data_IF_803232282269
#
_entry.id   IF_803232282269
#
_cell.length_a   1.000
_cell.length_b   1.000
_cell.length_c   1.000
_cell.angle_alpha   90.00
_cell.angle_beta   90.00
_cell.angle_gamma   90.00
#
_symmetry.space_group_name_H-M   'P 1'
#
loop_
_entity.id
_entity.type
_entity.pdbx_description
1 polymer ?
#
# COMPACT_ATOMS: atom_id res chain seq x y z
N UNK A 1 -18.08 -2.15 9.16
CA UNK A 1 -19.15 -1.77 9.97
C UNK A 1 -20.36 -1.12 9.13
N UNK A 2 -21.45 -1.38 9.24
CA UNK A 2 -22.77 -1.15 7.95
C UNK A 2 -22.80 0.43 8.24
N UNK A 3 -23.10 0.76 7.20
CA UNK A 3 -24.03 2.54 7.93
C UNK A 3 -25.29 2.31 8.76
N UNK A 4 -25.85 1.21 8.52
CA UNK A 4 -26.99 1.24 9.41
C UNK A 4 -26.47 0.71 10.55
N UNK A 5 -25.24 0.25 11.04
CA UNK A 5 -24.37 -0.04 12.14
C UNK A 5 -24.03 1.12 13.18
N UNK A 6 -23.75 2.74 12.22
CA UNK A 6 -23.02 3.89 12.68
C UNK A 6 -23.88 4.54 13.35
N UNK A 7 -23.93 5.14 14.92
CA UNK A 7 -24.32 5.93 15.69
C UNK A 7 -24.14 7.28 15.52
N UNK A 8 -22.69 7.60 14.27
CA UNK A 8 -22.47 8.87 13.69
C UNK A 8 -23.48 9.18 13.06
N UNK A 9 -24.12 7.77 12.26
CA UNK A 9 -24.33 8.13 10.26
C UNK A 9 -26.17 8.50 11.09
N UNK A 10 -26.35 7.84 12.33
CA UNK A 10 -27.72 7.29 13.06
C UNK A 10 -28.08 9.24 13.04
N UNK A 11 -27.34 9.53 14.06
CA UNK A 11 -27.19 11.15 14.38
C UNK A 11 -27.14 12.21 13.22
N UNK A 12 -26.65 12.01 12.37
CA UNK A 12 -26.40 12.85 11.45
C UNK A 12 -27.86 12.89 10.29
N UNK A 13 -28.03 11.88 10.53
CA UNK A 13 -29.45 11.53 9.52
C UNK A 13 -30.61 12.17 10.52
N UNK A 14 -30.74 11.39 11.72
CA UNK A 14 -32.09 12.40 12.67
C UNK A 14 -32.00 14.16 12.39
N UNK A 15 -30.74 14.38 12.61
CA UNK A 15 -30.44 16.15 12.46
C UNK A 15 -30.95 16.66 11.36
N UNK A 16 -30.56 16.08 10.10
CA UNK A 16 -31.18 16.47 8.91
C UNK A 16 -32.31 15.88 8.59
N UNK A 17 -33.73 15.19 9.03
CA UNK A 17 -34.68 15.06 9.03
C UNK A 17 -35.67 15.82 10.23
N UNK A 18 -34.76 17.13 10.86
CA UNK A 18 -35.21 17.39 11.88
C UNK A 18 -35.56 16.95 13.15
N UNK A 19 -35.11 15.70 13.51
CA UNK A 19 -35.16 15.70 15.03
C UNK A 19 -34.36 16.26 15.74
N UNK A 20 -34.74 16.88 17.14
CA UNK A 20 -34.02 17.85 17.72
C UNK A 20 -32.86 17.02 18.20
N UNK A 21 -31.95 17.70 19.09
CA UNK A 21 -30.91 17.34 19.92
C UNK A 21 -31.21 16.50 21.03
N UNK A 22 -32.51 16.90 21.77
CA UNK A 22 -32.95 16.77 22.98
C UNK A 22 -33.93 15.24 23.28
N UNK A 23 -34.76 15.07 21.65
CA UNK A 23 -35.38 13.99 21.63
C UNK A 23 -34.57 12.79 21.11
N UNK A 24 -33.45 13.15 20.11
CA UNK A 24 -32.22 12.06 19.82
C UNK A 24 -31.12 11.62 21.21
N UNK A 25 -30.77 12.41 22.50
CA UNK A 25 -31.07 12.00 23.41
C UNK A 25 -31.75 11.09 24.05
N UNK A 26 -32.86 11.63 24.11
CA UNK A 26 -33.81 10.14 24.62
C UNK A 26 -33.54 8.69 24.33
N UNK A 27 -33.54 8.91 22.77
CA UNK A 27 -33.43 7.85 21.42
C UNK A 27 -31.65 7.06 22.46
N UNK A 28 -30.94 7.81 22.27
CA UNK A 28 -29.75 7.26 23.26
C UNK A 28 -30.10 6.77 24.36
N UNK A 29 -30.81 7.34 25.72
CA UNK A 29 -30.79 6.82 26.68
C UNK A 29 -31.60 5.46 26.65
N UNK A 30 -32.52 5.36 25.99
CA UNK A 30 -33.08 4.12 25.93
C UNK A 30 -32.38 3.12 24.98
N UNK A 31 -31.53 3.48 24.40
CA UNK A 31 -29.88 2.09 23.65
C UNK A 31 -30.26 2.49 22.31
N UNK A 32 -31.39 2.98 21.83
CA UNK A 32 -32.08 3.30 20.45
C UNK A 32 -30.70 4.29 19.99
N UNK A 33 -29.57 3.62 19.47
CA UNK A 33 -28.33 4.41 19.43
C UNK A 33 -28.03 4.13 17.65
N UNK A 34 -28.54 3.11 16.56
CA UNK A 34 -28.39 2.88 15.71
C UNK A 34 -29.45 2.83 14.43
N UNK A 35 -29.51 3.07 12.97
CA UNK A 35 -30.59 2.49 12.61
C UNK A 35 -30.81 1.36 12.35
N UNK A 36 -30.01 0.41 12.95
CA UNK A 36 -29.91 -1.05 12.79
C UNK A 36 -31.05 -1.32 14.43
N UNK A 37 -30.61 -1.15 15.63
CA UNK A 37 -31.38 -1.16 16.30
C UNK A 37 -33.47 -0.24 16.28
N UNK A 38 -32.79 0.79 15.96
CA UNK A 38 -34.25 1.21 15.63
C UNK A 38 -34.89 0.68 14.30
N UNK A 39 -34.87 -0.17 13.79
CA UNK A 39 -35.46 -0.44 12.95
C UNK A 39 -36.30 -1.85 13.12
N UNK A 40 -35.98 -2.34 14.81
CA UNK A 40 -36.46 -3.76 15.08
C UNK A 40 -36.71 -3.08 16.40
N UNK A 41 -36.94 -2.09 17.11
CA UNK A 41 -37.01 -1.70 18.08
C UNK A 41 -38.67 -2.07 19.19
N UNK A 42 -39.66 -1.63 17.44
CA UNK A 42 -41.20 -2.24 17.31
C UNK A 42 -41.91 -2.88 16.47
N UNK A 43 -42.98 -3.46 16.38
CA UNK A 43 -43.63 -4.20 15.75
C UNK A 43 -44.32 -3.63 15.06
N UNK A 44 -43.40 -2.50 14.17
CA UNK A 44 -44.09 -1.77 12.73
C UNK A 44 -43.46 -1.82 11.37
N UNK A 45 -43.73 -2.17 10.44
CA UNK A 45 -43.44 -2.15 9.04
C UNK A 45 -43.86 -0.31 8.34
N UNK A 46 -43.14 0.51 7.79
CA UNK A 46 -43.45 1.26 6.71
C UNK A 46 -44.70 1.59 6.13
N UNK A 47 -45.27 0.26 5.61
CA UNK A 47 -46.32 -0.21 4.77
C UNK A 47 -47.82 -0.58 5.66
N UNK A 48 -47.62 -0.77 6.92
CA UNK A 48 -48.46 -1.06 8.09
C UNK A 48 -49.46 -0.25 7.88
N UNK A 49 -50.73 -0.70 8.14
CA UNK A 49 -52.06 0.23 8.16
C UNK A 49 -52.15 0.54 9.52
N UNK A 50 -51.67 -0.20 10.34
CA UNK A 50 -51.86 0.21 11.92
C UNK A 50 -50.43 0.89 12.30
N UNK A 51 -50.25 2.11 12.68
CA UNK A 51 -49.13 3.59 13.20
C UNK A 51 -49.02 3.45 14.35
N UNK A 52 -50.07 2.89 15.77
CA UNK A 52 -49.88 2.25 17.01
C UNK A 52 -48.66 2.17 17.25
N UNK A 53 -48.23 0.81 17.48
CA UNK A 53 -46.78 0.61 17.64
C UNK A 53 -45.47 1.60 17.90
N UNK A 54 -45.52 2.28 16.31
CA UNK A 54 -44.48 3.66 16.38
C UNK A 54 -45.01 4.66 17.14
N UNK A 55 -45.94 5.16 17.27
CA UNK A 55 -46.77 6.08 17.86
C UNK A 55 -46.71 5.99 19.75
N UNK A 56 -47.06 4.41 20.28
CA UNK A 56 -46.38 4.18 21.32
C UNK A 56 -44.96 4.13 21.53
N UNK A 57 -44.30 3.62 20.95
CA UNK A 57 -42.98 3.91 20.87
C UNK A 57 -42.52 5.65 21.44
N UNK A 58 -42.81 6.13 20.21
CA UNK A 58 -42.12 7.70 20.06
C UNK A 58 -42.77 8.59 21.46
N UNK A 59 -43.91 8.24 21.60
CA UNK A 59 -45.12 8.71 23.24
C UNK A 59 -43.92 7.87 24.57
N UNK A 60 -43.61 7.01 24.44
CA UNK A 60 -42.93 6.28 25.58
C UNK A 60 -41.30 6.66 25.23
N UNK A 61 -40.38 7.34 24.36
CA UNK A 61 -39.17 7.88 24.74
C UNK A 61 -39.24 9.50 24.77
N UNK A 62 -40.40 10.09 23.70
CA UNK A 62 -40.59 11.92 24.32
C UNK A 62 -41.05 11.99 25.89
N UNK A 63 -41.52 10.83 26.22
CA UNK A 63 -42.19 10.92 27.28
C UNK A 63 -43.40 11.91 27.95
N UNK A 64 -43.90 12.27 26.09
CA UNK A 64 -44.71 12.85 26.50
C UNK A 64 -45.51 12.90 24.70
N UNK A 65 -46.80 12.88 24.50
CA UNK A 65 -47.36 12.98 23.04
C UNK A 65 -46.60 13.77 22.41
N UNK A 66 -46.60 13.26 21.41
CA UNK A 66 -45.13 13.59 20.32
C UNK A 66 -46.55 14.87 19.14
N UNK A 67 -45.59 16.19 19.21
CA UNK A 67 -46.10 17.01 17.80
C UNK A 67 -46.46 16.35 16.67
N UNK A 68 -47.54 17.00 15.49
CA UNK A 68 -47.50 16.13 14.52
C UNK A 68 -46.06 16.55 13.86
N UNK A 69 -45.73 17.76 14.25
CA UNK A 69 -44.08 17.46 13.58
C UNK A 69 -43.30 16.83 13.78
N UNK A 70 -42.81 16.32 15.28
CA UNK A 70 -42.51 15.45 15.81
C UNK A 70 -42.32 14.28 14.92
N UNK A 71 -43.75 13.47 15.17
CA UNK A 71 -44.34 12.12 14.56
C UNK A 71 -43.99 12.10 13.45
N UNK A 72 -43.79 13.12 12.17
CA UNK A 72 -43.63 13.16 11.05
C UNK A 72 -42.14 12.72 10.56
N UNK A 73 -41.31 13.69 11.57
CA UNK A 73 -40.00 13.16 11.53
C UNK A 73 -39.61 11.85 11.94
N UNK A 74 -40.28 11.00 12.76
CA UNK A 74 -40.03 9.77 13.55
C UNK A 74 -40.28 8.64 12.28
N UNK A 75 -41.54 8.98 12.07
CA UNK A 75 -42.14 8.10 10.45
C UNK A 75 -40.85 8.03 9.67
N UNK A 76 -40.49 9.36 9.48
CA UNK A 76 -39.61 9.27 8.08
C UNK A 76 -38.08 8.84 8.52
N UNK A 77 -37.98 9.17 9.93
CA UNK A 77 -36.72 8.38 10.89
C UNK A 77 -36.78 6.68 10.39
N UNK A 78 -37.90 6.15 10.81
CA UNK A 78 -37.91 4.74 10.97
C UNK A 78 -38.23 4.16 9.46
N UNK A 79 -38.92 4.52 8.62
CA UNK A 79 -38.99 4.24 7.12
C UNK A 79 -37.08 3.97 6.73
N UNK A 80 -36.32 5.39 6.81
CA UNK A 80 -35.37 5.58 6.19
C UNK A 80 -34.47 4.48 6.80
N UNK A 81 -34.47 4.01 8.28
CA UNK A 81 -33.42 3.23 9.55
C UNK A 81 -34.27 1.85 8.47
N UNK A 82 -35.47 1.18 8.28
CA UNK A 82 -35.74 0.30 7.80
C UNK A 82 -35.47 -0.12 6.60
N UNK A 83 -35.72 0.95 5.59
CA UNK A 83 -34.63 0.92 4.61
C UNK A 83 -33.51 0.25 4.14
N UNK A 84 -32.49 1.24 4.76
CA UNK A 84 -31.31 0.48 5.07
C UNK A 84 -31.19 -0.78 5.56
N UNK A 85 -31.54 -0.98 6.71
CA UNK A 85 -31.51 -2.38 7.00
C UNK A 85 -31.69 -3.65 6.24
N UNK A 86 -33.21 -3.35 5.42
CA UNK A 86 -33.18 -4.37 4.54
C UNK A 86 -32.60 -4.45 3.14
N UNK A 87 -31.85 -3.00 3.26
CA UNK A 87 -30.98 -3.27 1.81
C UNK A 87 -29.66 -3.64 2.22
N UNK A 88 -29.41 -3.91 4.01
CA UNK A 88 -28.26 -4.43 3.99
C UNK A 88 -27.69 -5.53 4.31
N UNK A 89 -29.14 -6.46 4.36
CA UNK A 89 -29.50 -7.70 4.83
C UNK A 89 -29.43 -8.54 3.42
N UNK A 90 -29.99 -7.36 2.36
CA UNK A 90 -29.95 -8.26 1.42
C UNK A 90 -28.66 -7.91 0.64
N UNK A 91 -27.75 -6.69 0.73
CA UNK A 91 -26.82 -6.87 0.22
C UNK A 91 -25.79 -7.69 1.11
N UNK A 92 -25.94 -8.74 2.40
CA UNK A 92 -25.45 -9.49 2.67
C UNK A 92 -25.26 -10.55 2.18
N UNK A 93 -26.91 -11.11 2.16
CA UNK A 93 -27.11 -12.09 1.31
C UNK A 93 -26.52 -12.75 -0.23
N UNK A 94 -26.68 -11.52 -0.46
CA UNK A 94 -25.75 -11.06 -2.35
C UNK A 94 -24.60 -11.01 -2.66
N UNK A 95 -23.97 -10.91 -1.51
CA UNK A 95 -22.16 -10.55 -1.77
C UNK A 95 -21.70 -11.90 -2.14
N UNK A 96 -20.86 -11.81 -3.31
CA UNK A 96 -20.16 -12.43 -3.53
C UNK A 96 -18.51 -12.15 -3.38
N UNK A 97 -17.35 -13.08 -3.83
CA UNK A 97 -15.92 -12.75 -3.70
C UNK A 97 -15.94 -11.42 -4.49
N UNK A 98 -16.37 -10.91 -5.32
CA UNK A 98 -16.21 -9.81 -6.35
C UNK A 98 -16.34 -8.94 -5.83
N UNK A 99 -17.13 -8.42 -4.77
CA UNK A 99 -18.29 -6.91 -4.32
C UNK A 99 -17.72 -6.28 -4.03
N UNK A 100 -17.66 -4.86 -4.49
CA UNK A 100 -17.02 -4.22 -4.21
C UNK A 100 -16.74 -3.64 -2.75
N UNK A 101 -15.66 -2.64 -2.89
CA UNK A 101 -15.15 -2.24 -1.00
C UNK A 101 -16.30 -1.29 -0.59
N UNK A 102 -16.84 -1.54 0.59
CA UNK A 102 -18.04 -0.22 0.90
C UNK A 102 -17.57 0.74 1.60
N UNK A 103 -18.01 1.61 1.12
CA UNK A 103 -17.15 3.22 1.55
C UNK A 103 -17.78 3.41 2.59
N UNK A 104 -16.82 3.65 3.76
CA UNK A 104 -17.39 4.22 4.98
C UNK A 104 -18.33 6.12 4.79
N UNK A 105 -19.69 5.67 5.39
CA UNK A 105 -19.92 7.20 5.32
C UNK A 105 -19.08 8.28 6.15
N UNK A 106 -19.29 9.67 5.77
CA UNK A 106 -18.42 10.64 6.13
C UNK A 106 -18.63 11.46 7.39
N UNK A 107 -19.75 10.87 8.02
CA UNK A 107 -19.89 10.97 9.72
C UNK A 107 -19.45 9.72 10.44
N UNK A 108 -19.46 8.72 9.73
CA UNK A 108 -18.71 7.73 10.80
C UNK A 108 -16.95 8.38 10.29
N UNK A 109 -16.32 8.19 9.25
CA UNK A 109 -15.17 8.77 8.86
C UNK A 109 -14.43 9.86 10.16
N UNK A 110 -15.72 10.62 10.50
CA UNK A 110 -15.44 11.58 11.19
C UNK A 110 -15.13 11.48 12.52
N UNK A 111 -16.25 10.42 13.10
CA UNK A 111 -15.92 10.32 13.88
C UNK A 111 -14.34 9.57 14.78
N UNK A 112 -14.50 8.44 14.13
CA UNK A 112 -13.31 7.59 14.25
C UNK A 112 -11.96 8.47 13.91
N UNK A 113 -12.06 9.47 13.16
CA UNK A 113 -10.94 10.49 13.16
C UNK A 113 -10.85 11.08 14.62
N UNK A 114 -11.78 11.83 15.16
CA UNK A 114 -12.27 12.14 16.41
C UNK A 114 -11.83 11.63 17.60
N UNK A 115 -12.11 10.23 17.57
CA UNK A 115 -11.66 9.23 18.57
C UNK A 115 -10.50 9.11 18.60
N UNK A 116 -9.66 8.62 17.41
CA UNK A 116 -8.27 8.29 17.12
C UNK A 116 -7.47 9.79 17.69
N UNK A 117 -7.77 11.02 17.16
CA UNK A 117 -6.92 12.22 17.89
C UNK A 117 -6.84 12.61 19.01
N UNK A 118 -8.23 11.83 19.63
CA UNK A 118 -8.56 12.49 21.42
C UNK A 118 -7.76 11.24 22.11
N UNK A 119 -7.53 10.20 21.76
CA UNK A 119 -6.41 8.93 22.14
C UNK A 119 -5.21 9.28 22.04
N UNK A 120 -4.80 9.77 20.66
CA UNK A 120 -3.18 9.31 20.16
C UNK A 120 -2.68 11.39 20.73
N UNK A 121 -2.45 11.45 21.97
CA UNK A 121 -1.81 12.51 22.17
C UNK A 121 -0.67 12.76 21.55
N UNK A 122 -0.09 13.38 20.63
CA UNK A 122 1.40 13.70 20.16
C UNK A 122 1.64 12.97 19.16
N UNK A 123 0.57 12.62 18.63
CA UNK A 123 0.56 12.28 16.99
C UNK A 123 -0.68 13.30 16.35
N UNK A 124 0.32 14.34 15.51
CA UNK A 124 -0.70 15.03 14.72
C UNK A 124 -1.09 14.56 13.39
N UNK A 125 -2.83 14.37 13.34
CA UNK A 125 -3.32 13.48 12.35
C UNK A 125 -3.31 14.52 11.25
N UNK A 126 -2.71 14.91 10.30
CA UNK A 126 -2.92 15.91 9.50
C UNK A 126 -1.75 15.81 7.99
N UNK A 127 -1.75 16.03 6.80
CA UNK A 127 -1.27 15.92 5.83
C UNK A 127 -0.63 14.91 5.18
N UNK A 128 0.91 14.18 5.50
CA UNK A 128 1.74 13.20 5.74
C UNK A 128 1.25 11.88 6.40
N UNK A 129 0.61 11.94 7.50
CA UNK A 129 0.40 11.25 8.88
C UNK A 129 -0.86 11.24 8.70
N UNK A 130 -1.99 11.69 8.04
CA UNK A 130 -3.33 11.53 8.19
C UNK A 130 -3.97 10.45 6.72
N UNK A 131 -4.82 9.33 7.12
CA UNK A 131 -4.57 8.21 6.61
C UNK A 131 -5.60 8.07 5.47
N UNK A 132 -5.16 7.99 4.08
CA UNK A 132 -6.23 8.50 3.43
C UNK A 132 -8.02 7.94 2.62
N UNK A 133 -8.66 7.85 2.36
CA UNK A 133 -10.17 7.35 2.78
C UNK A 133 -9.97 6.09 2.20
N UNK A 134 -9.30 6.11 0.79
CA UNK A 134 -9.16 4.60 0.23
C UNK A 134 -8.16 3.45 1.16
N UNK A 135 -7.50 3.79 1.97
CA UNK A 135 -6.84 2.88 2.57
C UNK A 135 -7.50 2.63 3.58
N UNK A 136 -8.51 3.85 4.45
CA UNK A 136 -9.35 3.04 5.68
C UNK A 136 -10.48 2.34 5.28
N UNK A 137 -11.04 2.51 4.16
CA UNK A 137 -12.29 1.44 2.95
C UNK A 137 -11.40 0.03 2.75
N UNK A 138 -9.94 0.18 2.61
CA UNK A 138 -9.68 -0.86 2.78
C UNK A 138 -9.19 -1.69 3.36
N UNK A 139 -9.10 -0.89 4.89
CA UNK A 139 -8.74 -1.60 5.97
C UNK A 139 -10.30 -2.24 6.65
N UNK A 140 -11.49 -1.22 5.88
CA UNK A 140 -12.77 -1.34 6.80
C UNK A 140 -12.78 -3.34 5.88
N UNK A 141 -12.59 -3.02 4.39
CA UNK A 141 -12.60 -4.08 3.62
C UNK A 141 -12.90 -5.58 4.41
N UNK A 142 -11.06 -5.50 4.57
CA UNK A 142 -10.78 -6.92 5.08
C UNK A 142 -11.09 -6.58 6.55
N UNK A 143 -11.63 -5.88 7.45
CA UNK A 143 -12.47 -6.44 8.74
C UNK A 143 -14.13 -6.89 8.82
N UNK A 144 -14.56 -6.36 7.57
CA UNK A 144 -15.65 -7.16 7.16
C UNK A 144 -15.89 -8.51 6.76
N UNK A 145 -14.79 -8.66 5.71
CA UNK A 145 -14.55 -10.07 5.33
C UNK A 145 -13.56 -11.17 6.00
N UNK A 146 -13.80 -10.47 7.40
CA UNK A 146 -12.80 -11.44 8.78
C UNK A 146 -12.26 -12.36 8.33
N UNK A 147 -10.96 -11.66 7.06
CA UNK A 147 -9.74 -12.48 6.62
C UNK A 147 -8.48 -11.55 6.84
N UNK A 148 -7.64 -11.10 7.29
CA UNK A 148 -6.39 -10.38 7.29
C UNK A 148 -5.94 -10.20 5.94
N UNK A 149 -5.65 -9.35 5.55
CA UNK A 149 -4.81 -9.34 3.99
C UNK A 149 -3.33 -8.47 4.51
N UNK A 150 -2.65 -8.69 3.65
CA UNK A 150 -1.42 -7.10 3.52
C UNK A 150 -1.92 -6.32 2.82
N UNK A 151 -1.15 -5.32 3.22
CA UNK A 151 -1.21 -3.88 2.69
C UNK A 151 -0.16 -3.69 1.83
N UNK A 152 0.12 -3.68 0.55
CA UNK A 152 1.51 -3.17 0.43
C UNK A 152 1.83 -1.23 0.53
N UNK A 153 3.01 -1.10 1.06
CA UNK A 153 3.44 -0.20 1.45
C UNK A 153 2.80 0.98 0.98
N UNK A 154 3.12 1.07 -0.46
CA UNK A 154 2.56 2.05 -1.81
C UNK A 154 0.94 2.47 -1.68
N UNK A 155 0.16 1.53 -0.92
CA UNK A 155 -1.20 1.84 -0.85
C UNK A 155 -1.57 2.38 0.00
N UNK A 156 -0.39 2.66 1.32
CA UNK A 156 -0.88 3.53 2.21
C UNK A 156 -0.82 4.92 2.65
N UNK A 157 -1.61 5.26 1.19
CA UNK A 157 -1.83 6.90 0.94
C UNK A 157 -1.88 7.65 1.92
N UNK A 158 -1.64 8.90 1.54
CA UNK A 158 -2.72 10.11 2.48
C UNK A 158 -3.07 10.44 2.09
N UNK A 159 -4.29 11.55 3.30
CA UNK A 159 -5.47 12.03 2.61
C UNK A 159 -5.20 13.30 1.73
N UNK A 160 -3.97 13.63 2.00
CA UNK A 160 -3.41 14.63 1.10
C UNK A 160 -2.82 14.36 -0.33
N UNK A 161 -2.35 13.36 -0.36
CA UNK A 161 -1.75 12.41 -1.67
C UNK A 161 -3.54 12.28 -1.86
N UNK A 162 -4.53 11.69 -1.67
CA UNK A 162 -5.73 11.32 -2.44
C UNK A 162 -6.37 12.29 -3.13
N UNK A 163 -6.16 13.49 -2.49
CA UNK A 163 -6.81 14.95 -3.01
C UNK A 163 -6.31 14.84 -4.23
N UNK A 164 -4.65 15.10 -3.84
CA UNK A 164 -4.04 15.98 -5.37
C UNK A 164 -4.35 15.22 -6.55
N UNK A 165 -4.05 13.68 -6.11
CA UNK A 165 -4.41 12.59 -7.77
C UNK A 165 -5.23 11.91 -7.87
N UNK A 166 -6.35 12.08 -6.95
CA UNK A 166 -7.65 11.85 -7.49
C UNK A 166 -8.11 10.40 -7.77
N UNK A 167 -9.02 9.86 -8.51
CA UNK A 167 -9.27 8.43 -8.30
C UNK A 167 -9.26 8.26 -9.95
N UNK A 168 -8.15 7.35 -10.17
CA UNK A 168 -8.11 7.41 -11.63
C UNK A 168 -8.76 5.69 -12.15
N UNK A 169 -9.48 5.93 -13.07
CA UNK A 169 -10.28 4.69 -13.49
C UNK A 169 -10.18 3.72 -14.25
N UNK A 170 -8.91 2.71 -13.86
CA UNK A 170 -8.28 1.42 -14.65
C UNK A 170 -9.79 0.91 -15.46
N UNK A 171 -9.97 0.61 -16.63
CA UNK A 171 -10.93 -0.09 -17.63
C UNK A 171 -10.00 -1.56 -17.29
N UNK A 172 -10.64 -2.52 -16.67
CA UNK A 172 -10.03 -4.25 -17.28
C UNK A 172 -11.06 -4.52 -17.86
N UNK A 173 -10.96 -5.47 -18.86
CA UNK A 173 -11.91 -6.43 -19.57
C UNK A 173 -11.40 -7.47 -19.15
N UNK A 174 -12.55 -7.94 -18.11
CA UNK A 174 -13.12 -9.14 -17.36
C UNK A 174 -13.90 -10.31 -18.31
N UNK A 175 -13.86 -11.52 -18.96
CA UNK A 175 -14.90 -12.54 -19.64
C UNK A 175 -16.01 -12.76 -18.43
N UNK A 176 -17.24 -12.28 -18.69
CA UNK A 176 -18.35 -12.73 -18.16
C UNK A 176 -18.53 -14.59 -18.44
N UNK A 177 -19.58 -15.12 -17.39
CA UNK A 177 -19.71 -16.42 -17.15
C UNK A 177 -20.19 -17.16 -18.79
N UNK A 178 -20.89 -16.41 -19.82
CA UNK A 178 -21.29 -16.67 -20.74
C UNK A 178 -20.26 -16.16 -22.22
N UNK A 179 -19.39 -16.03 -22.11
CA UNK A 179 -17.77 -15.77 -22.88
C UNK A 179 -18.58 -14.39 -23.70
N UNK A 180 -18.98 -13.41 -22.89
CA UNK A 180 -19.03 -12.24 -23.29
C UNK A 180 -18.03 -10.81 -22.64
N UNK A 181 -17.14 -9.96 -23.27
CA UNK A 181 -16.05 -9.23 -22.40
C UNK A 181 -16.64 -8.30 -21.81
N UNK A 182 -16.37 -8.24 -20.67
CA UNK A 182 -17.25 -7.34 -20.03
C UNK A 182 -16.41 -6.01 -19.18
N UNK A 183 -16.27 -4.59 -19.75
CA UNK A 183 -15.19 -4.12 -19.18
C UNK A 183 -16.00 -3.33 -17.97
N UNK A 184 -15.09 -4.06 -16.98
CA UNK A 184 -15.21 -3.79 -15.53
C UNK A 184 -13.75 -2.57 -14.98
N UNK A 185 -14.45 -1.21 -14.75
CA UNK A 185 -13.90 -0.31 -14.21
C UNK A 185 -13.83 0.07 -13.18
N UNK A 186 -12.39 -0.35 -12.75
CA UNK A 186 -12.75 -0.68 -10.88
C UNK A 186 -11.34 0.93 -10.34
N UNK A 187 -11.99 1.87 -9.57
CA UNK A 187 -11.40 2.80 -9.69
C UNK A 187 -10.60 2.41 -8.23
N UNK A 188 -9.33 3.21 -8.92
CA UNK A 188 -7.88 2.79 -8.25
C UNK A 188 -6.47 4.24 -7.73
N UNK A 189 -6.56 4.43 -6.55
CA UNK A 189 -5.81 5.11 -6.00
C UNK A 189 -4.40 4.90 -6.44
N UNK A 190 -3.84 6.45 -7.24
CA UNK A 190 -2.54 5.98 -7.68
C UNK A 190 -1.48 5.71 -6.11
N UNK A 191 -0.44 5.21 -6.49
CA UNK A 191 0.13 4.69 -5.44
C UNK A 191 1.12 5.54 -4.93
N UNK A 192 1.49 5.85 -3.48
CA UNK A 192 2.37 6.61 -3.23
C UNK A 192 4.09 6.35 -2.90
N UNK A 193 4.86 7.67 -2.70
CA UNK A 193 5.89 7.13 -3.01
C UNK A 193 6.38 5.79 -1.34
N UNK A 194 7.47 5.09 -1.64
CA UNK A 194 8.63 4.88 -0.69
C UNK A 194 9.67 4.28 -1.35
N UNK A 195 10.01 4.97 -1.54
CA UNK A 195 11.73 5.18 -1.90
C UNK A 195 12.83 5.57 -0.99
N UNK A 196 12.47 6.36 -0.03
CA UNK A 196 13.02 6.41 1.30
C UNK A 196 12.98 5.97 2.41
N UNK A 197 13.24 5.65 3.36
CA UNK A 197 13.19 5.50 4.85
C UNK A 197 11.79 6.26 5.69
N UNK A 198 12.08 7.54 4.88
CA UNK A 198 11.13 8.53 5.29
C UNK A 198 9.45 8.22 4.83
N UNK A 199 9.42 7.62 4.19
CA UNK A 199 8.50 7.82 2.80
C UNK A 199 7.79 6.58 3.48
N UNK A 200 8.79 5.46 3.48
CA UNK A 200 8.12 4.20 4.10
C UNK A 200 7.38 4.66 5.96
N UNK A 201 8.64 5.32 6.59
CA UNK A 201 7.88 5.45 7.77
C UNK A 201 6.19 5.90 7.64
N UNK A 202 6.36 7.47 6.98
CA UNK A 202 4.75 7.67 6.89
C UNK A 202 3.42 6.70 6.17
N UNK A 203 3.89 5.76 5.40
CA UNK A 203 2.95 4.58 4.55
C UNK A 203 2.77 4.19 6.16
N UNK A 204 3.67 3.07 6.55
CA UNK A 204 3.55 2.28 7.87
C UNK A 204 2.41 3.07 8.65
N UNK A 205 2.60 4.27 9.26
CA UNK A 205 1.62 5.25 10.23
C UNK A 205 0.44 5.16 10.11
N UNK A 206 0.30 5.75 9.01
CA UNK A 206 -1.22 5.66 8.07
C UNK A 206 -1.17 4.48 7.84
N UNK A 207 -1.04 2.98 7.79
CA UNK A 207 -1.35 1.70 7.94
C UNK A 207 -1.90 1.49 8.59
N UNK A 208 -1.03 1.51 9.95
CA UNK A 208 -1.54 1.35 12.19
C UNK A 208 -2.58 2.45 11.65
N UNK A 209 -2.89 3.55 11.52
CA UNK A 209 -3.88 4.04 12.11
C UNK A 209 -5.17 3.43 11.27
N UNK A 210 -5.34 3.35 9.98
CA UNK A 210 -6.40 2.68 9.17
C UNK A 210 -6.82 1.37 9.87
N UNK A 211 -5.60 0.42 9.99
CA UNK A 211 -5.98 -0.58 10.57
C UNK A 211 -7.21 -0.64 12.56
N UNK A 212 -6.43 1.03 12.99
CA UNK A 212 -7.06 1.05 14.29
C UNK A 212 -8.37 1.28 14.10
N UNK A 213 -8.37 2.59 13.19
CA UNK A 213 -10.08 2.73 12.84
C UNK A 213 -10.62 1.77 12.40
N UNK A 214 -10.50 0.83 11.37
CA UNK A 214 -11.21 -0.33 11.14
C UNK A 214 -11.11 -1.48 12.46
N UNK A 215 -10.77 -1.23 13.03
CA UNK A 215 -11.16 -2.39 14.67
C UNK A 215 -9.91 -3.67 14.47
N UNK A 216 -9.19 -3.53 13.48
CA UNK A 216 -8.35 -5.07 12.93
C UNK A 216 -7.03 -4.54 14.26
N UNK A 217 -6.04 -3.98 14.39
CA UNK A 217 -4.68 -3.98 15.12
C UNK A 217 -4.92 -2.49 16.13
N UNK A 218 -4.57 -2.27 17.15
CA UNK A 218 -3.90 -1.43 17.88
C UNK A 218 -3.28 -0.48 17.78
N UNK A 219 -3.28 0.84 17.23
CA UNK A 219 -1.97 1.81 16.45
C UNK A 219 -0.71 1.39 17.53
N UNK A 220 -0.49 1.24 18.78
CA UNK A 220 0.67 1.50 19.36
C UNK A 220 1.42 -0.13 19.36
N UNK A 221 0.68 -1.06 18.88
CA UNK A 221 1.43 -2.31 18.60
C UNK A 221 1.67 -2.26 17.11
N UNK A 222 1.26 -1.80 16.06
CA UNK A 222 1.45 -0.99 14.86
C UNK A 222 2.44 -0.52 15.17
N UNK A 223 2.57 0.54 15.94
CA UNK A 223 3.86 1.80 15.83
C UNK A 223 5.01 0.81 16.82
N UNK A 224 4.97 -0.50 17.90
CA UNK A 224 5.88 -1.11 18.10
C UNK A 224 6.41 -1.63 17.08
N UNK A 225 5.61 -2.47 15.90
CA UNK A 225 6.03 -3.01 14.88
C UNK A 225 7.06 -2.21 13.90
N UNK A 226 6.52 -0.42 14.09
CA UNK A 226 7.07 0.24 12.82
C UNK A 226 8.55 0.67 13.57
N UNK A 227 8.63 0.67 14.70
CA UNK A 227 9.86 0.96 15.65
C UNK A 227 11.07 -0.22 15.70
N UNK A 228 10.52 -1.59 15.43
CA UNK A 228 11.36 -2.51 15.23
C UNK A 228 12.17 -2.52 13.99
N UNK A 229 11.18 -2.14 12.76
CA UNK A 229 11.69 -2.21 11.09
C UNK A 229 12.82 -1.29 11.53
N UNK A 230 12.53 0.15 12.14
CA UNK A 230 13.51 1.43 11.30
C UNK A 230 14.70 1.10 12.32
N UNK A 231 14.17 0.27 13.77
CA UNK A 231 15.32 0.13 14.80
C UNK A 231 16.86 -0.73 13.68
N UNK A 232 16.28 -1.87 13.03
CA UNK A 232 17.34 -2.66 12.56
C UNK A 232 18.04 -2.56 11.35
N UNK A 233 16.61 -1.59 10.51
CA UNK A 233 17.09 -0.73 9.58
C UNK A 233 18.45 0.29 9.43
N UNK A 234 18.47 0.81 10.70
CA UNK A 234 19.33 2.13 11.23
C UNK A 234 20.59 1.32 12.17
N UNK A 235 20.56 0.32 12.53
CA UNK A 235 21.34 -0.23 13.05
C UNK A 235 22.89 -0.72 12.07
N UNK A 236 23.90 -0.47 12.75
CA UNK A 236 25.21 -1.06 12.06
C UNK A 236 24.96 -2.31 11.88
N UNK A 237 25.68 -2.77 10.90
CA UNK A 237 25.31 -3.96 10.61
C UNK A 237 26.89 -5.06 11.35
N UNK A 238 27.04 -6.25 12.17
CA UNK A 238 28.10 -6.90 12.27
C UNK A 238 29.27 -6.85 11.25
N UNK A 239 30.76 -6.80 11.90
CA UNK A 239 31.63 -7.48 10.12
C UNK A 239 31.42 -8.42 9.18
N UNK A 240 31.57 -8.49 8.11
CA UNK A 240 30.73 -8.73 6.62
C UNK A 240 29.02 -9.28 6.99
N UNK A 241 28.59 -8.62 7.26
CA UNK A 241 27.33 -8.27 7.23
C UNK A 241 26.95 -7.39 6.76
N UNK A 242 26.09 -7.74 5.29
CA UNK A 242 25.45 -6.26 4.70
C UNK A 242 23.72 -5.64 5.67
N UNK A 243 24.06 -4.59 5.51
CA UNK A 243 23.04 -3.81 6.03
C UNK A 243 21.32 -4.04 6.02
N UNK A 244 20.73 -3.92 7.11
CA UNK A 244 19.11 -4.39 6.29
C UNK A 244 18.26 -3.26 5.49
N UNK A 245 18.00 -3.98 4.07
CA UNK A 245 17.73 -3.19 2.97
C UNK A 245 16.14 -2.81 3.12
N UNK A 246 15.72 -1.51 2.49
CA UNK A 246 13.47 -1.34 2.81
C UNK A 246 13.28 -2.72 2.20
N UNK A 247 13.72 -4.07 1.07
CA UNK A 247 13.56 -4.38 0.25
C UNK A 247 12.96 -5.88 1.64
N UNK A 248 14.41 -5.82 2.45
CA UNK A 248 14.15 -7.01 3.25
C UNK A 248 13.16 -6.86 4.62
N UNK A 249 12.76 -5.79 4.84
CA UNK A 249 12.32 -4.93 5.75
C UNK A 249 10.35 -5.39 5.46
N UNK A 250 10.54 -5.91 3.91
CA UNK A 250 9.26 -5.53 2.94
C UNK A 250 8.87 -7.04 3.51
N UNK A 251 9.84 -7.78 3.15
CA UNK A 251 9.52 -8.96 2.95
C UNK A 251 9.47 -9.67 4.70
N UNK A 252 9.79 -9.05 5.31
CA UNK A 252 9.73 -9.32 7.08
C UNK A 252 8.39 -9.17 7.16
N UNK A 253 7.78 -7.83 6.75
CA UNK A 253 6.27 -7.30 6.96
C UNK A 253 5.50 -8.26 6.43
N UNK A 254 5.72 -9.08 5.25
CA UNK A 254 4.31 -9.74 4.25
C UNK A 254 4.59 -11.19 5.49
N UNK A 255 5.85 -11.20 5.77
CA UNK A 255 6.16 -12.46 6.95
C UNK A 255 5.14 -12.30 8.47
N UNK A 256 5.13 -11.13 8.89
CA UNK A 256 4.57 -10.82 10.05
C UNK A 256 3.20 -10.89 10.10
N UNK A 257 2.61 -10.20 8.94
CA UNK A 257 1.15 -10.29 8.67
C UNK A 257 0.56 -11.75 7.71
N UNK A 258 1.44 -12.74 7.06
CA UNK A 258 1.00 -14.01 7.39
C UNK A 258 0.99 -14.59 8.67
N UNK A 259 1.79 -14.77 9.70
CA UNK A 259 1.96 -15.26 10.26
C UNK A 259 0.64 -14.82 11.36
N UNK A 260 0.46 -13.81 11.36
CA UNK A 260 -0.46 -12.85 12.15
C UNK A 260 -1.94 -13.21 11.87
N UNK A 261 -2.30 -13.43 10.67
CA UNK A 261 -3.17 -13.99 9.74
C UNK A 261 -3.57 -16.13 10.37
N UNK A 262 -2.28 -16.58 10.34
CA UNK A 262 -2.28 -17.52 10.76
C UNK A 262 -2.90 -18.15 12.09
N UNK A 263 -2.61 -17.28 12.91
CA UNK A 263 -2.54 -16.89 14.61
C UNK A 263 -4.41 -16.34 14.50
N UNK A 264 -4.60 -15.83 13.58
CA UNK A 264 -6.20 -15.31 13.62
C UNK A 264 -6.95 -15.98 12.55
N UNK A 265 -6.76 -17.34 12.42
CA UNK A 265 -7.68 -18.21 11.26
C UNK A 265 -9.01 -18.46 11.29
N UNK A 266 -9.64 -18.38 12.88
CA UNK A 266 -10.74 -18.11 13.11
C UNK A 266 -11.31 -16.61 13.25
N UNK A 267 -11.19 -15.74 12.80
CA UNK A 267 -11.23 -14.58 12.70
C UNK A 267 -10.72 -13.26 13.03
N UNK A 268 -10.98 -12.48 12.29
CA UNK A 268 -10.25 -10.46 12.77
C UNK A 268 -11.33 -9.96 13.71
N UNK A 269 -13.08 -10.35 13.22
CA UNK A 269 -13.61 -9.63 14.29
C UNK A 269 -13.79 -9.18 15.92
N UNK A 270 -13.99 -7.78 16.35
CA UNK A 270 -13.98 -8.25 17.35
C UNK A 270 -15.00 -9.13 18.40
N UNK A 271 -14.35 -9.42 19.48
CA UNK A 271 -14.65 -10.68 20.02
C UNK A 271 -15.87 -9.89 21.13
N UNK A 272 -16.82 -10.61 21.62
CA UNK A 272 -17.67 -10.22 22.95
C UNK A 272 -16.45 -9.83 23.94
N UNK A 273 -16.48 -8.80 24.59
CA UNK A 273 -15.59 -8.13 25.23
C UNK A 273 -14.98 -7.40 24.98
N UNK A 274 -14.76 -6.60 23.63
CA UNK A 274 -13.79 -5.81 22.66
C UNK A 274 -12.40 -5.98 22.71
N UNK A 275 -12.09 -7.23 23.01
CA UNK A 275 -11.10 -7.38 22.33
C UNK A 275 -10.70 -8.21 20.58
N UNK A 276 -9.46 -7.64 20.33
CA UNK A 276 -9.33 -7.64 18.79
C UNK A 276 -8.53 -9.26 18.93
N UNK A 277 -8.92 -9.90 18.13
CA UNK A 277 -8.20 -10.82 17.71
C UNK A 277 -6.52 -10.87 17.31
N UNK A 278 -6.43 -9.96 16.61
CA UNK A 278 -4.74 -9.43 15.89
C UNK A 278 -4.03 -9.01 17.24
N UNK A 279 -4.45 -8.37 18.38
CA UNK A 279 -3.71 -8.13 19.58
C UNK A 279 -3.62 -8.93 20.55
N UNK A 280 -4.68 -9.26 20.52
CA UNK A 280 -4.34 -10.77 21.48
C UNK A 280 -3.16 -11.60 20.70
N UNK A 281 -2.53 -12.23 19.46
CA UNK A 281 -1.75 -12.44 18.55
C UNK A 281 -0.64 -11.50 18.51
N UNK A 282 -0.87 -10.42 18.52
CA UNK A 282 0.45 -10.20 18.08
C UNK A 282 1.76 -10.06 18.78
N UNK A 283 2.08 -10.35 20.43
CA UNK A 283 3.49 -10.79 20.67
C UNK A 283 3.73 -11.80 20.38
N UNK A 284 2.86 -13.19 20.21
CA UNK A 284 3.55 -14.04 19.87
C UNK A 284 4.17 -14.40 17.96
N UNK A 285 3.42 -13.26 17.74
CA UNK A 285 4.24 -13.46 16.15
C UNK A 285 5.75 -12.51 16.30
N UNK A 286 5.20 -11.46 16.92
CA UNK A 286 6.44 -10.40 16.95
C UNK A 286 7.55 -10.85 18.03
N UNK A 287 7.29 -11.59 18.64
CA UNK A 287 8.62 -12.61 19.08
C UNK A 287 9.41 -13.81 18.29
N UNK A 288 8.40 -14.61 17.39
CA UNK A 288 8.45 -15.25 16.62
C UNK A 288 9.87 -15.40 15.92
N UNK A 289 10.89 -16.53 16.03
CA UNK A 289 11.84 -16.70 15.24
C UNK A 289 12.22 -16.11 13.90
N UNK A 290 10.66 -17.10 13.08
CA UNK A 290 10.21 -16.98 11.59
C UNK A 290 10.07 -15.43 11.26
N UNK A 291 9.19 -15.16 12.16
CA UNK A 291 9.90 -13.22 12.04
C UNK A 291 11.05 -12.35 12.41
N UNK A 292 11.48 -12.90 12.87
CA UNK A 292 12.64 -12.27 13.54
C UNK A 292 13.96 -12.60 12.57
N UNK A 293 14.03 -13.60 12.21
CA UNK A 293 14.99 -13.99 11.47
C UNK A 293 15.19 -13.04 10.06
N UNK A 294 14.07 -13.01 9.87
CA UNK A 294 13.92 -12.01 8.56
C UNK A 294 14.35 -10.60 8.42
N UNK A 295 14.45 -10.27 9.83
CA UNK A 295 15.30 -8.96 10.02
C UNK A 295 16.93 -9.08 10.36
N UNK A 296 17.34 -10.30 10.10
CA UNK A 296 18.89 -10.19 10.94
C UNK A 296 19.72 -9.81 9.65
N UNK A 297 20.56 -8.85 9.54
CA UNK A 297 21.74 -8.89 8.67
C UNK A 297 22.24 -9.85 8.17
N UNK A 298 22.17 -10.19 6.86
CA UNK A 298 22.55 -11.21 6.03
C UNK A 298 23.86 -11.31 5.55
N UNK A 299 24.85 -12.47 5.56
CA UNK A 299 26.61 -11.99 5.43
C UNK A 299 26.56 -11.55 4.14
N UNK A 300 28.12 -10.86 3.70
CA UNK A 300 27.93 -10.56 2.28
C UNK A 300 28.09 -11.85 1.74
N UNK A 301 27.70 -11.83 0.41
CA UNK A 301 28.65 -12.84 -0.39
C UNK A 301 30.20 -12.38 -0.88
N UNK A 302 30.80 -14.07 -0.30
CA UNK A 302 31.93 -14.14 -0.38
C UNK A 302 31.63 -14.77 -1.71
N UNK A 303 32.18 -13.55 -3.09
CA UNK A 303 32.23 -14.05 -4.22
C UNK A 303 32.37 -13.36 -5.21
N UNK A 304 33.00 -11.80 -4.98
CA UNK A 304 33.85 -11.62 -6.33
C UNK A 304 34.90 -10.79 -5.71
N UNK A 305 36.14 -10.80 -5.93
CA UNK A 305 37.23 -10.47 -5.55
C UNK A 305 37.23 -8.79 -5.75
N UNK A 306 37.22 -8.44 -4.32
CA UNK A 306 38.08 -6.55 -4.11
C UNK A 306 39.82 -7.79 -4.29
N UNK A 307 40.66 -7.21 -5.37
CA UNK A 307 41.59 -7.10 -4.62
C UNK A 307 41.87 -5.67 -3.97
N UNK A 308 42.23 -5.82 -2.79
CA UNK A 308 43.09 -5.22 -1.98
C UNK A 308 44.19 -5.61 -1.61
N UNK A 309 45.06 -4.86 -1.96
CA UNK A 309 46.63 -5.19 -1.41
C UNK A 309 46.14 -5.17 -0.50
N UNK A 310 47.33 -5.96 0.57
CA UNK A 310 47.76 -5.67 1.60
C UNK A 310 49.36 -5.99 1.81
N UNK A 311 50.43 -4.97 1.59
CA UNK A 311 51.81 -4.62 1.72
C UNK A 311 52.52 -5.71 2.39
N UNK A 312 53.65 -5.82 1.60
CA UNK A 312 55.29 -5.91 2.47
C UNK A 312 55.81 -5.76 1.22
N UNK A 313 57.32 -4.89 1.64
CA UNK A 313 58.24 -5.14 1.06
C UNK A 313 59.06 -4.56 -0.51
N UNK A 314 59.87 -3.36 -0.05
CA UNK A 314 60.45 -2.84 -0.74
C UNK A 314 60.76 -2.35 -2.09
N UNK A 315 61.47 -1.04 -1.89
CA UNK A 315 62.01 -0.49 -3.14
C UNK A 315 61.36 0.97 -3.91
N UNK A 316 62.09 2.26 -4.35
CA UNK A 316 61.71 3.52 -4.15
C UNK A 316 60.82 3.83 -5.41
N UNK A 317 59.98 5.00 -4.87
CA UNK A 317 59.26 5.74 -6.22
C UNK A 317 60.12 6.41 -6.82
N UNK A 318 59.67 6.37 -8.56
CA UNK A 318 60.78 6.96 -9.29
C UNK A 318 59.61 8.33 -9.67
N UNK A 319 60.34 9.61 -9.51
CA UNK A 319 59.36 10.78 -9.53
C UNK A 319 58.69 10.71 -11.01
N UNK A 320 57.69 11.03 -11.08
CA UNK A 320 56.99 11.32 -12.23
C UNK A 320 56.55 13.31 -12.35
N UNK A 321 57.25 13.78 -13.29
CA UNK A 321 57.56 15.53 -13.00
C UNK A 321 56.01 15.89 -13.07
N UNK A 322 56.16 17.62 -12.59
CA UNK A 322 54.91 18.13 -12.06
C UNK A 322 55.48 19.65 -14.06
N UNK A 323 53.67 19.58 -14.34
CA UNK A 323 53.86 20.72 -15.55
C UNK A 323 52.65 21.53 -14.94
N UNK A 324 52.81 23.00 -15.00
CA UNK A 324 51.92 23.90 -14.49
C UNK A 324 50.77 24.28 -15.69
N UNK A 325 49.68 24.79 -15.47
CA UNK A 325 49.06 25.68 -15.97
C UNK A 325 48.34 25.96 -15.14
N UNK A 326 47.90 27.54 -14.65
CA UNK A 326 46.80 28.69 -14.29
C UNK A 326 46.15 28.48 -15.40
N UNK A 327 44.42 29.06 -15.19
CA UNK A 327 43.59 29.97 -15.79
C UNK A 327 42.06 30.15 -15.46
N UNK A 328 41.75 31.13 -15.24
CA UNK A 328 40.20 31.14 -14.52
C UNK A 328 39.59 31.06 -16.38
N UNK A 329 38.53 30.51 -16.03
CA UNK A 329 37.30 31.42 -17.07
C UNK A 329 36.04 30.60 -17.33
N UNK A 330 35.05 31.58 -17.08
CA UNK A 330 33.58 31.73 -17.36
C UNK A 330 33.24 31.11 -18.80
N UNK A 331 32.29 30.03 -18.43
CA UNK A 331 31.53 29.52 -19.52
C UNK A 331 30.81 28.82 -19.89
N UNK A 332 29.68 28.50 -19.94
CA UNK A 332 28.27 27.36 -20.16
C UNK A 332 27.97 26.14 -20.70
N UNK A 333 27.88 25.23 -20.35
CA UNK A 333 26.33 24.05 -20.77
C UNK A 333 27.34 23.26 -21.25
N UNK A 334 26.93 21.79 -21.02
CA UNK A 334 27.24 20.73 -21.18
C UNK A 334 27.11 19.39 -20.29
N UNK A 335 25.92 18.75 -20.20
CA UNK A 335 25.45 17.53 -19.81
C UNK A 335 27.13 16.44 -19.59
N UNK A 336 26.65 15.95 -18.24
CA UNK A 336 27.59 15.51 -17.81
C UNK A 336 27.75 13.81 -18.27
N UNK A 337 29.12 13.66 -18.62
CA UNK A 337 29.05 12.30 -19.03
C UNK A 337 29.61 11.33 -18.04
N UNK A 338 29.10 10.68 -17.79
CA UNK A 338 28.60 9.57 -16.82
C UNK A 338 29.93 8.63 -16.83
N UNK A 339 31.01 8.40 -15.83
CA UNK A 339 31.66 7.40 -15.27
C UNK A 339 30.87 5.99 -15.88
N UNK A 340 32.03 5.34 -16.26
CA UNK A 340 31.89 3.76 -17.06
C UNK A 340 30.78 3.04 -16.03
N UNK A 341 29.90 2.42 -17.31
CA UNK A 341 28.88 1.64 -17.22
C UNK A 341 29.82 0.05 -17.96
N UNK A 342 30.23 -0.80 -16.65
CA UNK A 342 30.51 -1.98 -16.89
C UNK A 342 29.79 -2.73 -16.48
N UNK A 343 27.96 -2.29 -16.32
CA UNK A 343 26.96 -3.44 -16.07
C UNK A 343 26.09 -2.67 -16.88
N UNK A 344 26.16 -2.94 -18.35
CA UNK A 344 24.80 -3.26 -19.08
C UNK A 344 24.80 -4.80 -19.40
N UNK A 345 23.85 -5.01 -19.03
CA UNK A 345 22.69 -6.51 -18.90
C UNK A 345 23.28 -7.11 -20.70
N UNK A 346 23.76 -8.14 -20.72
CA UNK A 346 24.37 -7.95 -22.23
C UNK A 346 22.43 -9.13 -22.19
N UNK A 347 21.78 -9.00 -22.95
CA UNK A 347 20.71 -10.03 -23.67
C UNK A 347 20.97 -11.42 -23.67
N UNK A 348 20.06 -12.44 -22.73
CA UNK A 348 20.10 -13.36 -23.24
C UNK A 348 20.70 -14.58 -24.39
N UNK A 349 20.34 -13.98 -25.47
CA UNK A 349 20.43 -14.62 -26.79
C UNK A 349 21.88 -14.01 -27.07
N UNK A 350 22.36 -12.84 -26.92
CA UNK A 350 23.28 -12.52 -27.32
C UNK A 350 24.73 -13.62 -25.97
N UNK A 351 23.98 -13.62 -24.93
CA UNK A 351 25.24 -13.87 -23.88
C UNK A 351 25.48 -15.46 -24.31
N UNK A 352 24.30 -16.33 -24.72
CA UNK A 352 24.49 -17.57 -25.34
C UNK A 352 25.40 -17.64 -26.73
N UNK A 353 25.83 -16.64 -27.40
CA UNK A 353 26.89 -16.39 -28.15
C UNK A 353 27.92 -16.06 -27.90
N UNK A 354 28.13 -15.31 -26.88
CA UNK A 354 29.65 -15.21 -26.54
C UNK A 354 29.99 -13.91 -26.15
N UNK A 355 28.53 -13.19 -25.89
CA UNK A 355 29.05 -11.46 -26.35
C UNK A 355 29.26 -10.59 -24.87
N UNK A 356 30.01 -9.98 -25.29
CA UNK A 356 30.29 -8.46 -24.32
C UNK A 356 29.65 -7.29 -24.11
N UNK A 357 29.65 -7.17 -22.99
CA UNK A 357 29.25 -5.00 -23.40
C UNK A 357 29.51 -4.06 -23.72
N UNK A 358 31.20 -4.15 -23.67
CA UNK A 358 31.86 -3.33 -24.08
C UNK A 358 33.25 -3.72 -25.12
N UNK A 359 33.93 -2.73 -25.82
CA UNK A 359 35.23 -3.58 -26.09
C UNK A 359 35.86 -3.25 -25.04
N UNK A 360 37.61 -3.91 -25.86
CA UNK A 360 38.38 -3.90 -24.39
C UNK A 360 38.85 -2.30 -23.94
N UNK A 361 38.86 -1.07 -24.71
CA UNK A 361 38.82 0.36 -24.68
C UNK A 361 37.33 1.03 -23.47
N UNK A 362 36.83 -0.01 -23.68
CA UNK A 362 35.28 0.26 -22.55
C UNK A 362 34.11 1.30 -23.28
N UNK A 363 34.62 1.58 -24.33
CA UNK A 363 33.25 1.55 -25.61
C UNK A 363 31.88 0.57 -25.42
N UNK A 364 30.55 0.98 -25.29
CA UNK A 364 29.49 0.38 -25.29
C UNK A 364 29.19 -0.05 -26.40
N UNK A 365 28.72 -1.57 -27.16
CA UNK A 365 28.11 -1.90 -28.26
C UNK A 365 26.61 -1.82 -28.01
N UNK A 366 26.18 -1.96 -29.55
CA UNK A 366 24.66 -1.86 -29.71
C UNK A 366 24.14 -3.31 -29.89
N UNK A 367 23.44 -4.03 -29.15
CA UNK A 367 22.89 -4.80 -29.11
C UNK A 367 21.77 -5.66 -29.82
N UNK A 368 21.17 -4.52 -30.29
CA UNK A 368 20.26 -4.59 -31.59
C UNK A 368 21.21 -4.63 -32.63
N UNK A 369 22.07 -3.92 -32.90
CA UNK A 369 22.93 -4.08 -34.35
C UNK A 369 23.45 -5.86 -33.97
N UNK A 370 23.76 -6.26 -32.44
CA UNK A 370 24.38 -7.44 -32.95
C UNK A 370 23.41 -8.51 -33.14
N UNK A 371 22.20 -8.37 -33.11
CA UNK A 371 21.02 -9.06 -33.06
C UNK A 371 20.58 -8.84 -34.99
N UNK A 372 21.02 -7.87 -35.27
CA UNK A 372 20.76 -7.32 -36.76
C UNK A 372 19.29 -6.67 -36.63
N UNK A 373 19.01 -6.00 -35.38
CA UNK A 373 17.45 -5.09 -35.30
C UNK A 373 17.65 -3.46 -35.40
N UNK A 374 18.94 -2.92 -35.15
CA UNK A 374 19.03 -1.66 -35.29
C UNK A 374 18.45 -1.18 -36.51
N UNK A 375 17.87 -0.49 -36.01
CA UNK A 375 17.33 0.67 -37.26
C UNK A 375 17.60 2.48 -36.88
N UNK A 376 18.26 2.23 -35.68
CA UNK A 376 18.73 4.16 -35.69
C UNK A 376 19.83 4.54 -36.46
N UNK A 377 19.68 6.22 -36.36
CA UNK A 377 20.81 6.55 -37.47
C UNK A 377 22.02 5.87 -36.53
N UNK A 378 23.38 6.22 -37.28
CA UNK A 378 24.60 5.76 -37.31
C UNK A 378 25.47 7.25 -37.96
N UNK A 379 26.38 7.65 -37.19
CA UNK A 379 27.45 8.10 -36.97
C UNK A 379 28.69 7.93 -36.85
N UNK A 380 29.82 7.28 -37.51
CA UNK A 380 31.01 6.65 -36.94
C UNK A 380 30.86 5.40 -36.39
N UNK A 381 30.46 4.74 -37.07
CA UNK A 381 29.98 3.49 -37.07
C UNK A 381 29.00 3.18 -35.43
N UNK A 382 28.94 4.17 -34.82
CA UNK A 382 27.98 4.69 -33.28
C UNK A 382 26.63 5.22 -33.89
N UNK A 383 25.48 4.36 -32.63
CA UNK A 383 24.31 5.10 -32.90
C UNK A 383 24.18 5.43 -30.91
N UNK A 384 23.08 5.68 -30.82
CA UNK A 384 22.77 5.99 -29.50
C UNK A 384 22.78 5.05 -28.08
N UNK A 385 22.97 3.58 -28.55
CA UNK A 385 23.01 2.74 -27.79
C UNK A 385 24.48 2.23 -27.59
N UNK A 386 24.91 1.94 -28.86
CA UNK A 386 26.38 1.91 -28.81
C UNK A 386 27.43 1.90 -30.09
N UNK A 387 28.44 1.03 -30.33
CA UNK A 387 29.15 0.73 -31.41
C UNK A 387 28.56 -0.47 -32.23
N UNK A 388 28.48 0.21 -33.41
CA UNK A 388 27.93 -1.16 -34.47
C UNK A 388 29.13 -1.90 -34.67
N UNK A 389 29.70 -2.58 -34.19
CA UNK A 389 30.75 -4.04 -33.93
C UNK A 389 30.26 -5.25 -33.37
N UNK A 390 30.86 -6.22 -33.22
CA UNK A 390 30.45 -7.63 -33.22
C UNK A 390 30.53 -7.55 -31.83
N UNK A 391 29.83 -7.81 -31.05
CA UNK A 391 30.05 -8.53 -29.57
C UNK A 391 30.21 -9.61 -28.84
N UNK A 392 30.42 -10.60 -30.37
CA UNK A 392 31.53 -11.92 -29.77
C UNK A 392 33.20 -11.30 -29.37
N UNK A 393 33.16 -12.31 -27.78
CA UNK A 393 34.53 -11.82 -26.98
C UNK A 393 35.90 -11.92 -27.99
N UNK A 394 36.18 -10.89 -28.32
CA UNK A 394 37.88 -11.17 -29.46
C UNK A 394 37.26 -10.77 -30.95
N UNK A 395 36.55 -10.54 -30.98
CA UNK A 395 35.73 -10.05 -32.42
C UNK A 395 35.76 -8.72 -32.58
N UNK A 396 34.94 -7.95 -32.39
CA UNK A 396 34.43 -6.38 -32.52
C UNK A 396 34.76 -6.10 -34.00
N UNK A 397 34.52 -6.97 -35.12
CA UNK A 397 34.46 -6.65 -36.52
C UNK A 397 33.56 -6.10 -37.10
N UNK A 398 32.96 -5.30 -38.22
CA UNK A 398 32.16 -4.51 -38.79
C UNK A 398 31.28 -5.64 -39.11
N UNK A 399 30.45 -6.35 -38.53
CA UNK A 399 29.48 -7.40 -38.50
C UNK A 399 28.56 -7.55 -37.24
N UNK A 400 27.11 -7.91 -37.61
CA UNK A 400 26.91 -8.27 -36.64
C UNK A 400 27.12 -9.43 -35.43
N UNK A 401 26.63 -9.98 -34.58
CA UNK A 401 27.11 -11.35 -33.38
C UNK A 401 26.28 -12.49 -34.12
N UNK A 402 24.92 -11.99 -34.68
CA UNK A 402 24.76 -13.46 -35.74
C UNK A 402 25.45 -13.97 -36.69
N UNK A 403 26.07 -12.71 -37.16
CA UNK A 403 27.28 -13.93 -38.37
C UNK A 403 28.03 -13.61 -38.25
N UNK A 404 28.68 -13.56 -36.46
CA UNK A 404 30.29 -13.96 -36.52
C UNK A 404 30.71 -15.64 -36.59
N UNK A 405 31.94 -15.92 -37.05
CA UNK A 405 32.22 -16.99 -37.64
C UNK A 405 32.87 -17.71 -35.85
N UNK A 406 33.13 -16.70 -35.02
CA UNK A 406 33.71 -17.14 -34.03
C UNK A 406 32.39 -16.99 -32.52
N UNK A 407 31.34 -17.12 -33.22
CA UNK A 407 30.48 -17.31 -32.19
C UNK A 407 30.21 -18.71 -31.38
N UNK A 408 29.95 -18.76 -30.04
CA UNK A 408 29.97 -19.86 -29.49
C UNK A 408 28.29 -20.36 -29.82
N UNK A 409 28.38 -21.90 -30.39
CA UNK A 409 27.46 -23.04 -31.04
C UNK A 409 26.46 -23.04 -29.53
N UNK A 410 25.26 -22.68 -29.81
CA UNK A 410 24.38 -22.98 -28.63
C UNK A 410 23.96 -24.40 -28.13
N UNK A 411 24.53 -24.50 -26.84
CA UNK A 411 23.98 -25.84 -26.64
C UNK A 411 22.62 -26.78 -26.81
N UNK A 412 22.64 -27.51 -27.36
CA UNK A 412 21.74 -28.21 -27.68
C UNK A 412 20.76 -29.00 -26.49
#
# INVERSE_FOLDING_TARGET
MSFGESAAVFKARAKDIGVSDESFAKLEAEGLTTMATFAFCCHFNPSATDEKPLTDLVTKVLGAAPSLKEMSCFRRLFAEAYATVASDIRSQVEATEDSSIKKLAPADRAERLREQQSRLKGLDLRGNMEPGDSLIDRAVAIYESDRLQYVEWQHSVSRQHELLTGLKKDASLTLDSAGGLKIASKPNVTPCDVSTDMMVRYALVRRGLAFEQANILAYHLHDELLEKYMSFRLMDPPPNHARVSLKQIEQADRQFTMLLAEHTRGGIKVKAGGSRPCDGAFRKVFESTEFLSMLTPRPLAVGSGASRDGSSGDEPPIKRHKGNGKGQGRGRGGKGAGKGSTNARVPAELLALGCVAATPKGHALCFDYSLGKCSRAVANQRCERGLHLCAVKGCHRGHPAKDCPAKKAPSS
#
